data_IF_866424943663
#
_entry.id   IF_866424943663
#
_cell.length_a   1.000
_cell.length_b   1.000
_cell.length_c   1.000
_cell.angle_alpha   90.00
_cell.angle_beta   90.00
_cell.angle_gamma   90.00
#
_symmetry.space_group_name_H-M   'P 1'
#
loop_
_entity.id
_entity.type
_entity.pdbx_description
1 polymer ?
#
# COMPACT_ATOMS: atom_id res chain seq x y z
N UNK A 1 13.01 -4.32 -25.61
CA UNK A 1 11.82 -2.72 -25.09
C UNK A 1 12.71 -1.58 -24.88
N UNK A 2 12.69 -0.25 -25.46
CA UNK A 2 12.80 0.80 -25.06
C UNK A 2 12.28 1.37 -23.78
N UNK A 3 13.08 1.64 -22.90
CA UNK A 3 12.66 2.52 -21.39
C UNK A 3 12.06 3.46 -21.47
N UNK A 4 10.82 3.72 -20.80
CA UNK A 4 10.75 5.25 -20.86
C UNK A 4 10.71 6.02 -19.95
N UNK A 5 11.55 6.92 -20.02
CA UNK A 5 11.90 8.01 -19.21
C UNK A 5 11.17 8.86 -18.92
N UNK A 6 10.97 9.16 -17.22
CA UNK A 6 9.52 9.95 -16.91
C UNK A 6 10.15 10.61 -15.59
N UNK A 7 9.57 11.83 -15.20
CA UNK A 7 9.81 12.68 -14.00
C UNK A 7 8.83 12.84 -13.42
N UNK A 8 9.25 11.56 -12.05
CA UNK A 8 8.11 11.45 -10.74
C UNK A 8 8.75 11.82 -9.51
N UNK A 9 8.00 11.64 -8.36
CA UNK A 9 8.51 11.34 -7.05
C UNK A 9 8.91 9.79 -6.76
N UNK A 10 9.37 9.53 -5.48
CA UNK A 10 9.19 8.11 -5.38
C UNK A 10 7.62 7.72 -4.74
N UNK A 11 6.86 8.34 -4.55
CA UNK A 11 5.50 8.09 -4.14
C UNK A 11 4.89 7.78 -5.45
N UNK A 12 4.81 8.57 -6.58
CA UNK A 12 4.66 7.70 -7.84
C UNK A 12 4.83 6.85 -8.66
N UNK A 13 6.68 6.48 -8.30
CA UNK A 13 7.13 5.42 -8.49
C UNK A 13 6.91 4.10 -8.16
N UNK A 14 6.38 4.26 -6.63
CA UNK A 14 6.33 3.19 -6.01
C UNK A 14 4.25 2.52 -6.24
N UNK A 15 3.39 3.41 -6.54
CA UNK A 15 2.50 3.30 -6.68
C UNK A 15 2.13 2.85 -8.45
N UNK A 16 3.47 3.13 -9.11
CA UNK A 16 3.28 2.75 -10.81
C UNK A 16 3.25 1.10 -10.31
N UNK A 17 4.59 0.54 -9.70
CA UNK A 17 4.29 -0.93 -9.98
C UNK A 17 3.22 -1.66 -9.22
N UNK A 18 2.99 -0.87 -7.63
CA UNK A 18 2.22 -1.54 -6.88
C UNK A 18 0.56 -1.53 -7.46
N UNK A 19 0.13 -0.44 -8.01
CA UNK A 19 -1.05 -0.38 -8.73
C UNK A 19 -1.49 -1.52 -10.02
N UNK A 20 0.65 -1.84 -10.73
CA UNK A 20 0.32 -2.47 -12.00
C UNK A 20 0.36 -4.01 -11.46
N UNK A 21 1.14 -4.62 -9.94
CA UNK A 21 0.92 -5.67 -9.83
C UNK A 21 -0.03 -6.95 -8.66
N UNK A 22 -0.90 -5.61 -8.40
CA UNK A 22 -1.91 -6.00 -7.44
C UNK A 22 -3.11 -6.08 -7.53
N UNK A 23 -4.43 -7.11 -7.26
CA UNK A 23 -5.24 -6.89 -7.36
C UNK A 23 -6.34 -6.21 -6.29
N UNK A 24 -6.11 -6.39 -5.22
CA UNK A 24 -6.50 -5.65 -4.02
C UNK A 24 -5.38 -4.61 -3.86
N UNK A 25 -5.95 -3.14 -3.09
CA UNK A 25 -4.96 -2.22 -2.34
C UNK A 25 -5.59 -1.76 -1.16
N UNK A 26 -5.66 -2.03 -0.07
CA UNK A 26 -6.41 -1.65 1.16
C UNK A 26 -5.64 -0.73 1.64
N UNK A 27 -6.12 0.66 1.81
CA UNK A 27 -5.42 2.10 2.67
C UNK A 27 -6.18 2.44 3.56
N UNK A 28 -5.47 3.32 4.00
CA UNK A 28 -5.81 4.50 4.91
C UNK A 28 -4.44 5.30 4.95
N UNK A 29 -5.17 6.70 5.25
CA UNK A 29 -4.64 7.69 4.69
C UNK A 29 -3.31 8.38 6.11
N UNK A 30 -2.36 8.39 5.81
CA UNK A 30 -1.15 8.76 6.86
C UNK A 30 0.44 9.52 6.18
N UNK A 31 0.26 10.60 6.27
CA UNK A 31 1.21 11.16 5.85
C UNK A 31 3.01 10.66 5.63
N UNK A 32 3.92 10.83 5.23
CA UNK A 32 3.65 11.01 3.46
C UNK A 32 3.51 9.49 2.91
N UNK A 33 2.78 8.80 2.97
CA UNK A 33 2.48 7.87 2.24
C UNK A 33 1.12 7.39 1.31
N UNK A 34 0.07 8.97 2.20
CA UNK A 34 -0.84 9.12 1.30
C UNK A 34 -0.95 9.01 0.00
N UNK A 35 -0.23 9.83 -0.88
CA UNK A 35 -0.40 9.74 -2.30
C UNK A 35 -0.02 8.68 -2.74
N UNK A 36 0.03 7.68 -2.63
CA UNK A 36 0.60 5.77 -3.15
C UNK A 36 -0.97 5.71 -3.53
N UNK A 37 -1.48 5.88 -2.17
CA UNK A 37 -2.98 5.60 -1.67
C UNK A 37 -4.03 5.90 -2.98
N UNK A 38 -4.11 7.27 -2.98
CA UNK A 38 -4.59 8.56 -4.14
C UNK A 38 -4.23 7.98 -5.33
N UNK A 39 -2.91 8.17 -6.04
CA UNK A 39 -3.31 7.77 -7.52
C UNK A 39 -3.29 6.34 -7.82
N UNK A 40 -3.27 5.25 -6.94
CA UNK A 40 -3.89 4.07 -6.98
C UNK A 40 -5.44 4.11 -7.58
N UNK A 41 -5.88 4.89 -6.31
CA UNK A 41 -7.55 5.35 -6.20
C UNK A 41 -7.71 5.77 -7.71
N UNK A 42 -6.79 6.50 -7.95
CA UNK A 42 -7.03 7.52 -9.35
C UNK A 42 -6.98 6.61 -10.38
N UNK A 43 -6.51 5.89 -10.37
CA UNK A 43 -5.68 5.12 -11.40
C UNK A 43 -6.96 3.51 -12.16
N UNK A 44 -7.74 3.43 -10.72
CA UNK A 44 -8.71 2.17 -10.82
C UNK A 44 -9.79 3.01 -11.37
N UNK A 45 -10.43 4.06 -10.76
CA UNK A 45 -11.74 5.13 -11.09
C UNK A 45 -11.29 5.56 -12.38
N UNK A 46 -10.01 5.60 -13.62
CA UNK A 46 -9.93 5.50 -14.51
C UNK A 46 -9.86 4.14 -14.93
N UNK A 47 -10.44 3.07 -14.86
CA UNK A 47 -10.69 1.77 -15.36
C UNK A 47 -8.87 1.42 -15.78
N UNK A 48 -7.82 1.58 -15.31
CA UNK A 48 -6.52 0.97 -15.42
C UNK A 48 -6.54 -0.21 -14.96
N UNK A 49 -6.08 -1.29 -16.19
CA UNK A 49 -5.92 -2.44 -15.52
C UNK A 49 -4.70 -2.64 -15.14
N UNK A 50 -4.37 -3.73 -14.41
CA UNK A 50 -3.02 -4.03 -13.81
C UNK A 50 -2.53 -5.22 -14.97
N UNK A 51 -1.33 -5.91 -14.83
CA UNK A 51 -0.55 -6.56 -15.67
C UNK A 51 -1.58 -7.89 -15.68
N UNK A 52 -2.52 -8.17 -15.02
CA UNK A 52 -3.50 -9.43 -15.09
C UNK A 52 -4.40 -9.11 -15.97
N UNK A 53 -5.15 -7.89 -16.11
CA UNK A 53 -5.98 -7.29 -17.36
C UNK A 53 -7.00 -7.06 -15.82
N UNK A 54 -7.21 -6.81 -14.70
CA UNK A 54 -8.33 -6.86 -13.88
C UNK A 54 -7.62 -5.22 -13.04
N UNK A 55 -8.85 -4.86 -13.05
CA UNK A 55 -8.75 -2.97 -12.72
C UNK A 55 -8.62 -3.39 -10.89
N UNK A 56 -7.60 -2.63 -10.18
CA UNK A 56 -7.39 -3.03 -8.91
C UNK A 56 -8.95 -2.43 -8.08
N UNK A 57 -9.08 -3.40 -7.10
CA UNK A 57 -9.73 -2.60 -5.97
C UNK A 57 -8.93 -1.66 -5.00
N UNK A 58 -9.29 -0.82 -4.69
CA UNK A 58 -8.83 0.07 -3.74
C UNK A 58 -9.89 0.50 -2.68
N UNK A 59 -9.42 0.15 -1.61
CA UNK A 59 -10.67 0.64 -0.58
C UNK A 59 -10.03 1.12 0.75
N UNK A 60 -10.99 2.02 1.22
CA UNK A 60 -10.28 2.60 2.50
C UNK A 60 -10.98 2.17 3.37
N UNK A 61 -9.80 1.42 4.70
CA UNK A 61 -10.36 1.90 5.54
C UNK A 61 -10.71 1.85 7.12
N UNK A 62 -10.92 1.72 8.36
CA UNK A 62 -11.63 2.88 9.25
C UNK A 62 -9.79 3.18 9.67
N UNK A 63 -8.87 2.53 10.03
CA UNK A 63 -7.41 2.55 10.49
C UNK A 63 -6.15 1.71 9.60
N UNK A 64 -5.33 1.78 9.29
CA UNK A 64 -4.07 1.22 9.23
C UNK A 64 -4.03 -0.42 9.89
N UNK A 65 -5.13 -0.67 11.25
CA UNK A 65 -4.73 -2.25 11.87
C UNK A 65 -5.96 -2.73 10.76
N UNK A 66 -7.12 -1.94 10.26
CA UNK A 66 -8.22 -2.26 9.81
C UNK A 66 -7.21 -2.82 7.82
N UNK A 67 -6.99 -1.69 7.42
CA UNK A 67 -6.19 -1.91 6.26
C UNK A 67 -5.16 -3.61 6.08
N UNK A 68 -4.64 -3.51 7.05
CA UNK A 68 -3.67 -4.81 7.18
C UNK A 68 -4.35 -6.07 7.60
N UNK A 69 -5.85 -6.03 8.46
CA UNK A 69 -6.95 -7.27 8.61
C UNK A 69 -7.13 -7.24 6.89
N UNK A 70 -8.10 -6.19 6.26
CA UNK A 70 -8.39 -7.03 5.03
C UNK A 70 -7.06 -7.11 3.91
N UNK A 71 -5.86 -6.52 4.27
CA UNK A 71 -4.71 -7.22 3.38
C UNK A 71 -4.74 -8.79 3.72
N UNK A 72 -4.83 -8.78 4.92
CA UNK A 72 -4.79 -10.13 5.63
C UNK A 72 -5.28 -11.48 5.11
N UNK A 73 -6.88 -10.81 5.15
CA UNK A 73 -7.73 -11.64 4.40
C UNK A 73 -7.92 -11.49 2.85
N UNK A 74 -7.77 -10.68 2.13
CA UNK A 74 -7.59 -10.52 0.64
C UNK A 74 -6.64 -12.00 -0.13
N UNK A 75 -5.49 -12.11 0.74
CA UNK A 75 -3.86 -12.67 0.81
C UNK A 75 -4.41 -13.91 0.74
N UNK A 76 -5.57 -14.48 1.72
CA UNK A 76 -5.83 -15.70 2.44
C UNK A 76 -6.72 -16.26 1.64
N UNK A 77 -7.69 -15.54 0.73
CA UNK A 77 -8.98 -15.90 -0.37
C UNK A 77 -7.72 -16.28 -1.33
N UNK A 78 -6.86 -15.55 -1.65
CA UNK A 78 -6.08 -15.88 -3.04
C UNK A 78 -5.97 -14.22 -4.09
N UNK A 79 -6.49 -13.27 -3.56
CA UNK A 79 -5.57 -11.98 -4.14
C UNK A 79 -4.92 -11.45 -4.06
N UNK A 80 -3.72 -11.06 -4.69
CA UNK A 80 -2.71 -10.58 -4.70
C UNK A 80 -2.62 -9.37 -4.42
N UNK A 81 -2.25 -8.72 -3.04
CA UNK A 81 -2.35 -7.73 -2.22
C UNK A 81 -1.45 -6.69 -1.44
N UNK A 82 -1.80 -4.91 -1.93
CA UNK A 82 -0.73 -4.75 -1.09
C UNK A 82 -1.50 -3.28 -0.73
N UNK A 83 -0.41 -2.71 0.15
CA UNK A 83 -1.20 -1.72 1.01
C UNK A 83 0.47 -0.62 1.10
N UNK A 84 -0.07 0.86 1.31
CA UNK A 84 0.98 1.79 1.29
C UNK A 84 0.54 2.36 3.08
N UNK A 85 1.60 2.43 3.71
CA UNK A 85 1.89 3.06 5.33
C UNK A 85 3.25 3.73 5.50
N UNK A 86 3.11 4.26 7.07
CA UNK A 86 4.34 4.89 7.31
C UNK A 86 4.17 4.83 9.18
N UNK A 87 5.40 5.02 9.54
CA UNK A 87 4.97 5.28 11.16
C UNK A 87 4.27 4.31 11.80
N UNK A 88 3.16 5.42 12.95
CA UNK A 88 2.42 4.98 13.18
C UNK A 88 1.12 4.12 12.60
N UNK A 89 1.20 4.10 11.66
CA UNK A 89 0.25 3.59 10.68
C UNK A 89 0.55 2.21 10.60
N UNK A 90 2.04 2.18 10.30
CA UNK A 90 3.01 0.34 10.11
C UNK A 90 3.10 -0.45 11.74
N UNK A 91 2.91 0.37 12.88
CA UNK A 91 2.80 0.01 14.13
C UNK A 91 1.43 -1.25 14.40
N UNK A 92 0.37 0.02 13.76
CA UNK A 92 -0.85 -0.89 14.06
C UNK A 92 -1.44 -1.94 13.21
N UNK A 93 -0.54 -2.15 12.34
CA UNK A 93 -0.12 -3.32 11.09
C UNK A 93 0.17 -4.53 11.78
N UNK A 94 1.42 -4.38 12.04
CA UNK A 94 2.48 -5.27 13.54
C UNK A 94 1.43 -6.87 13.33
N UNK A 95 0.43 -6.03 14.37
CA UNK A 95 0.17 -7.63 14.72
C UNK A 95 -0.68 -8.28 13.44
N UNK A 96 -1.22 -8.23 12.44
CA UNK A 96 -1.39 -8.58 10.96
C UNK A 96 -0.25 -9.23 10.40
N UNK A 97 1.05 -8.37 10.84
CA UNK A 97 2.34 -8.51 9.72
C UNK A 97 2.99 -10.52 10.02
N UNK A 98 2.43 -10.64 11.41
CA UNK A 98 2.91 -11.57 12.27
C UNK A 98 1.81 -12.79 11.33
N UNK A 99 0.48 -12.82 10.96
CA UNK A 99 -0.16 -13.60 10.62
C UNK A 99 -0.04 -13.81 9.11
N UNK A 100 0.14 -12.73 8.51
CA UNK A 100 0.41 -12.78 6.87
C UNK A 100 1.93 -13.69 6.86
N UNK A 101 2.78 -13.24 7.05
CA UNK A 101 4.02 -14.10 7.47
C UNK A 101 4.30 -15.14 7.88
N UNK A 102 3.19 -15.81 8.88
CA UNK A 102 3.18 -17.06 9.39
C UNK A 102 2.37 -18.13 8.90
N UNK A 103 1.77 -17.26 7.34
CA UNK A 103 0.98 -17.99 6.83
C UNK A 103 1.65 -17.97 5.33
N UNK A 104 2.66 -17.42 5.03
CA UNK A 104 3.64 -17.34 3.61
C UNK A 104 2.87 -17.06 2.31
N UNK A 105 1.98 -15.93 3.17
CA UNK A 105 1.19 -15.33 2.31
C UNK A 105 2.09 -14.23 1.46
N UNK A 106 2.20 -14.24 0.40
CA UNK A 106 2.95 -13.32 -0.77
C UNK A 106 2.36 -11.68 -0.82
N UNK A 107 2.98 -10.87 -0.08
CA UNK A 107 2.68 -9.20 -0.25
C UNK A 107 3.83 -8.54 -0.33
N UNK A 108 3.59 -7.13 -0.35
CA UNK A 108 4.43 -6.49 -0.39
C UNK A 108 3.80 -5.15 0.29
N UNK A 109 4.83 -4.21 1.48
CA UNK A 109 4.06 -3.12 2.32
C UNK A 109 4.76 -1.83 2.23
N UNK A 110 4.43 -0.92 1.02
CA UNK A 110 5.33 0.22 0.49
C UNK A 110 5.43 1.06 1.29
N UNK A 111 6.66 1.13 1.90
CA UNK A 111 6.29 2.20 3.36
C UNK A 111 7.49 3.37 3.02
N UNK A 112 6.84 4.26 3.24
CA UNK A 112 7.45 5.65 3.10
C UNK A 112 8.06 6.11 4.56
N UNK A 113 9.51 5.41 5.29
CA UNK A 113 10.32 5.47 6.75
C UNK A 113 9.99 7.11 7.19
N UNK A 114 9.03 6.76 8.11
CA UNK A 114 8.93 8.03 8.89
C UNK A 114 8.71 7.75 10.14
N UNK A 115 9.37 8.96 11.16
CA UNK A 115 10.02 8.85 12.62
C UNK A 115 8.58 8.20 13.30
N UNK A 116 8.75 7.42 14.26
CA UNK A 116 8.03 7.58 15.12
C UNK A 116 7.65 8.85 16.63
N UNK A 117 6.09 8.99 16.47
CA UNK A 117 6.29 10.02 17.86
C UNK A 117 6.37 9.18 18.93
N UNK A 118 7.86 9.68 19.41
CA UNK A 118 8.27 9.46 21.11
C UNK A 118 8.27 10.72 21.66
N UNK A 119 8.64 11.71 21.68
CA UNK A 119 8.87 12.50 22.77
C UNK A 119 7.66 13.75 22.27
N UNK A 120 7.65 13.71 20.49
CA UNK A 120 6.95 14.23 19.76
C UNK A 120 6.46 14.11 18.48
N UNK A 121 6.07 14.56 17.86
CA UNK A 121 5.33 14.04 16.22
C UNK A 121 6.23 14.65 15.13
N UNK A 122 6.83 13.27 14.43
CA UNK A 122 7.15 14.33 13.24
C UNK A 122 6.73 13.24 11.87
N UNK A 123 6.42 14.28 10.98
CA UNK A 123 6.18 13.67 9.59
C UNK A 123 7.27 13.04 8.91
N UNK A 124 8.38 13.59 9.29
CA UNK A 124 9.55 13.66 8.46
C UNK A 124 10.00 11.86 8.63
N UNK A 125 11.02 11.69 7.35
CA UNK A 125 12.17 10.33 7.36
C UNK A 125 12.97 10.51 7.80
N UNK A 126 13.37 9.44 8.40
CA UNK A 126 14.41 8.90 9.27
C UNK A 126 15.38 7.91 8.93
#
# INVERSE_FOLDING_TARGET
MKRKMVTIDGNQAAAHVAHATNEVIAIYPITPSSPMGEISDAKSAANQPNIWGTVPSVTEMQSEGGAAGAVHGALASGALTTTFTASQGLLLMIPNMYKIAGELLPTVFHVTARSLACQALSIFGD
#
